data_IF_636193627452
#
_entry.id   IF_636193627452
#
_cell.length_a   1.000
_cell.length_b   1.000
_cell.length_c   1.000
_cell.angle_alpha   90.00
_cell.angle_beta   90.00
_cell.angle_gamma   90.00
#
_symmetry.space_group_name_H-M   'P 1'
#
loop_
_entity.id
_entity.type
_entity.pdbx_description
1 polymer ?
2 water ?
#
# COMPACT_ATOMS: atom_id res chain seq x y z
N UNK A 4 10.01 -8.81 -8.89
CA UNK A 4 10.46 -7.60 -9.67
C UNK A 4 10.24 -6.31 -8.89
N UNK A 5 10.83 -6.16 -7.70
CA UNK A 5 10.68 -4.92 -6.87
C UNK A 5 11.78 -3.91 -7.18
N UNK A 6 11.41 -2.79 -7.78
CA UNK A 6 12.38 -1.71 -8.04
C UNK A 6 12.76 -0.88 -6.79
N UNK A 7 11.73 -0.55 -5.99
CA UNK A 7 11.86 0.33 -4.83
C UNK A 7 10.91 -0.14 -3.73
N UNK A 8 11.35 0.00 -2.49
CA UNK A 8 10.48 -0.19 -1.33
C UNK A 8 10.61 1.09 -0.51
N UNK A 9 9.50 1.57 0.04
CA UNK A 9 9.53 2.80 0.83
C UNK A 9 8.65 2.60 2.06
N UNK A 10 9.09 3.14 3.19
CA UNK A 10 8.32 3.06 4.45
C UNK A 10 8.16 4.49 5.00
N UNK A 11 6.93 4.84 5.37
CA UNK A 11 6.57 6.19 5.90
C UNK A 11 5.94 5.99 7.27
N UNK A 12 6.44 6.69 8.29
CA UNK A 12 5.84 6.66 9.60
C UNK A 12 5.49 8.09 10.01
N UNK A 13 4.36 8.25 10.69
CA UNK A 13 3.94 9.55 11.12
C UNK A 13 3.46 9.47 12.57
N UNK A 14 4.04 10.31 13.44
CA UNK A 14 3.65 10.39 14.83
C UNK A 14 2.97 11.70 15.09
N UNK A 15 1.80 11.64 15.70
CA UNK A 15 1.04 12.82 16.05
C UNK A 15 1.10 12.98 17.54
N UNK A 16 1.65 14.11 17.96
CA UNK A 16 1.78 14.43 19.35
C UNK A 16 0.81 15.53 19.80
N UNK A 17 0.24 16.30 18.87
CA UNK A 17 -0.75 17.33 19.20
C UNK A 17 -1.85 17.20 18.16
N UNK A 18 -3.09 17.15 18.61
CA UNK A 18 -4.23 16.98 17.70
C UNK A 18 -5.38 17.74 18.31
N UNK A 19 -6.15 18.43 17.47
CA UNK A 19 -7.21 19.29 17.95
C UNK A 19 -6.73 20.10 19.16
N UNK A 20 -5.49 20.59 19.11
CA UNK A 20 -4.94 21.40 20.21
C UNK A 20 -4.69 20.67 21.52
N UNK A 21 -4.62 19.34 21.48
CA UNK A 21 -4.48 18.52 22.69
C UNK A 21 -3.25 17.60 22.58
N UNK A 22 -2.40 17.59 23.61
CA UNK A 22 -1.20 16.74 23.64
C UNK A 22 -1.54 15.24 23.66
N UNK A 23 -1.19 14.53 22.59
CA UNK A 23 -1.45 13.10 22.45
C UNK A 23 -0.26 12.32 23.06
N UNK A 24 -0.50 11.71 24.22
CA UNK A 24 0.51 10.96 24.98
C UNK A 24 -0.05 9.62 25.48
N UNK A 25 0.46 8.49 24.96
CA UNK A 25 1.54 8.40 23.97
C UNK A 25 1.08 8.91 22.60
N UNK A 26 2.02 9.38 21.77
CA UNK A 26 1.68 9.78 20.40
C UNK A 26 1.02 8.67 19.63
N UNK A 27 0.06 9.01 18.77
CA UNK A 27 -0.53 8.03 17.92
C UNK A 27 0.33 7.93 16.65
N UNK A 28 0.41 6.73 16.08
CA UNK A 28 1.30 6.51 14.96
C UNK A 28 0.67 5.74 13.84
N UNK A 29 1.05 6.09 12.62
CA UNK A 29 0.61 5.39 11.43
C UNK A 29 1.85 5.02 10.63
N UNK A 30 1.83 3.86 9.99
CA UNK A 30 2.94 3.48 9.13
C UNK A 30 2.35 2.94 7.85
N UNK A 31 3.06 3.13 6.75
CA UNK A 31 2.68 2.56 5.47
C UNK A 31 3.95 2.11 4.74
N UNK A 32 3.93 0.90 4.19
CA UNK A 32 5.04 0.34 3.41
C UNK A 32 4.53 0.20 1.96
N UNK A 33 5.37 0.62 1.01
CA UNK A 33 5.04 0.68 -0.41
C UNK A 33 6.11 -0.05 -1.23
N UNK A 34 5.67 -0.83 -2.23
CA UNK A 34 6.57 -1.51 -3.19
C UNK A 34 6.19 -1.10 -4.58
N UNK A 35 7.21 -0.85 -5.39
CA UNK A 35 7.04 -0.55 -6.81
C UNK A 35 7.52 -1.77 -7.58
N UNK A 36 6.61 -2.40 -8.32
CA UNK A 36 6.96 -3.58 -9.10
C UNK A 36 6.63 -3.40 -10.56
N UNK A 37 7.26 -4.18 -11.43
CA UNK A 37 6.92 -4.25 -12.83
C UNK A 37 5.61 -5.00 -12.98
N UNK A 38 4.69 -4.47 -13.79
CA UNK A 38 3.42 -5.13 -14.07
C UNK A 38 3.69 -6.10 -15.21
N UNK A 39 3.58 -7.42 -14.95
CA UNK A 39 3.83 -8.35 -16.07
C UNK A 39 2.82 -8.23 -17.23
N UNK A 40 1.67 -7.61 -16.98
CA UNK A 40 0.63 -7.46 -17.96
C UNK A 40 0.56 -6.07 -18.57
N UNK A 41 1.58 -5.24 -18.34
CA UNK A 41 1.64 -3.92 -18.93
C UNK A 41 1.68 -4.07 -20.44
N UNK A 42 0.87 -3.27 -21.14
CA UNK A 42 0.78 -3.31 -22.61
C UNK A 42 0.02 -4.48 -23.17
N UNK A 43 -0.61 -5.26 -22.31
CA UNK A 43 -1.26 -6.51 -22.69
C UNK A 43 -2.71 -6.60 -22.22
N UNK A 44 -3.48 -7.40 -22.94
CA UNK A 44 -4.89 -7.68 -22.63
C UNK A 44 -4.93 -9.15 -22.24
N UNK A 45 -4.99 -9.43 -20.94
CA UNK A 45 -4.97 -10.82 -20.43
C UNK A 45 -6.14 -11.05 -19.48
N UNK A 46 -6.62 -12.29 -19.37
CA UNK A 46 -7.78 -12.58 -18.52
C UNK A 46 -7.37 -13.26 -17.22
N UNK A 47 -6.35 -14.11 -17.30
CA UNK A 47 -5.89 -14.88 -16.14
C UNK A 47 -4.83 -14.09 -15.42
N UNK A 48 -5.22 -13.54 -14.27
CA UNK A 48 -4.36 -12.66 -13.48
C UNK A 48 -3.72 -13.37 -12.30
N UNK A 49 -3.70 -14.70 -12.32
CA UNK A 49 -3.12 -15.51 -11.26
C UNK A 49 -1.77 -14.96 -10.81
N UNK A 50 -0.92 -14.64 -11.79
CA UNK A 50 0.43 -14.23 -11.50
C UNK A 50 0.45 -12.97 -10.61
N UNK A 51 -0.47 -12.04 -10.84
CA UNK A 51 -0.56 -10.87 -9.96
C UNK A 51 -1.15 -11.18 -8.58
N UNK A 52 -2.06 -12.17 -8.46
CA UNK A 52 -2.62 -12.55 -7.17
C UNK A 52 -1.54 -13.21 -6.32
N UNK A 53 -0.76 -14.10 -6.93
CA UNK A 53 0.35 -14.76 -6.23
C UNK A 53 1.38 -13.73 -5.79
N UNK A 54 1.72 -12.78 -6.65
CA UNK A 54 2.67 -11.68 -6.28
C UNK A 54 2.11 -10.79 -5.14
N UNK A 55 0.82 -10.48 -5.21
CA UNK A 55 0.16 -9.72 -4.18
C UNK A 55 0.16 -10.40 -2.84
N UNK A 56 0.00 -11.71 -2.81
CA UNK A 56 0.09 -12.46 -1.55
C UNK A 56 1.45 -12.26 -0.84
N UNK A 57 2.53 -12.38 -1.59
CA UNK A 57 3.87 -12.20 -1.05
C UNK A 57 4.15 -10.75 -0.66
N UNK A 58 3.66 -9.80 -1.45
CA UNK A 58 3.85 -8.38 -1.15
C UNK A 58 3.10 -7.97 0.09
N UNK A 59 1.88 -8.42 0.26
CA UNK A 59 1.12 -8.05 1.45
C UNK A 59 1.80 -8.47 2.73
N UNK A 60 2.32 -9.69 2.72
CA UNK A 60 3.08 -10.22 3.83
C UNK A 60 4.34 -9.38 4.05
N UNK A 61 5.07 -9.11 2.98
CA UNK A 61 6.30 -8.36 3.05
C UNK A 61 6.08 -6.93 3.59
N UNK A 62 5.11 -6.23 3.01
CA UNK A 62 4.82 -4.85 3.38
C UNK A 62 4.17 -4.76 4.75
N UNK A 63 3.32 -5.73 5.09
CA UNK A 63 2.74 -5.77 6.44
C UNK A 63 3.81 -5.92 7.53
N UNK A 64 4.81 -6.75 7.26
CA UNK A 64 5.94 -6.97 8.16
C UNK A 64 6.80 -5.70 8.26
N UNK A 65 7.02 -5.01 7.14
CA UNK A 65 7.79 -3.76 7.18
C UNK A 65 7.08 -2.73 8.05
N UNK A 66 5.75 -2.67 7.96
CA UNK A 66 4.96 -1.76 8.80
C UNK A 66 5.16 -1.99 10.29
N UNK A 67 5.01 -3.24 10.73
CA UNK A 67 5.18 -3.58 12.15
C UNK A 67 6.63 -3.40 12.61
N UNK A 68 7.60 -3.76 11.78
CA UNK A 68 8.99 -3.47 12.10
C UNK A 68 9.24 -1.98 12.24
N UNK A 69 8.65 -1.16 11.38
CA UNK A 69 8.82 0.29 11.47
C UNK A 69 8.26 0.88 12.76
N UNK A 70 7.14 0.34 13.21
CA UNK A 70 6.47 0.82 14.40
C UNK A 70 6.99 0.10 15.63
N UNK A 71 7.85 -0.88 15.44
CA UNK A 71 8.39 -1.65 16.54
C UNK A 71 7.31 -2.29 17.37
N UNK A 72 6.29 -2.85 16.73
CA UNK A 72 5.24 -3.52 17.49
C UNK A 72 5.08 -4.94 17.01
N UNK A 73 4.34 -5.72 17.80
CA UNK A 73 3.91 -7.04 17.43
C UNK A 73 2.64 -6.79 16.61
N UNK A 74 2.35 -7.64 15.63
CA UNK A 74 1.14 -7.50 14.80
C UNK A 74 -0.18 -7.42 15.57
N UNK A 75 -0.25 -8.10 16.70
CA UNK A 75 -1.46 -8.07 17.52
C UNK A 75 -1.68 -6.68 18.17
N UNK A 76 -0.62 -5.87 18.29
CA UNK A 76 -0.76 -4.50 18.81
C UNK A 76 -1.35 -3.47 17.80
N UNK A 77 -1.44 -3.83 16.51
CA UNK A 77 -1.99 -2.93 15.48
C UNK A 77 -3.49 -2.68 15.66
N UNK A 78 -3.90 -1.42 15.61
CA UNK A 78 -5.31 -1.02 15.76
C UNK A 78 -6.12 -1.06 14.43
N UNK A 79 -5.49 -0.66 13.32
CA UNK A 79 -6.13 -0.59 12.00
C UNK A 79 -5.19 -1.12 10.95
N UNK A 80 -5.74 -1.59 9.83
CA UNK A 80 -4.97 -2.01 8.65
C UNK A 80 -5.68 -1.49 7.38
N UNK A 81 -4.96 -1.45 6.28
CA UNK A 81 -5.54 -1.10 4.98
C UNK A 81 -4.52 -1.35 3.90
N UNK A 82 -4.99 -1.42 2.65
CA UNK A 82 -4.10 -1.66 1.54
C UNK A 82 -4.65 -0.99 0.27
N UNK A 83 -3.77 -0.62 -0.65
CA UNK A 83 -4.17 0.03 -1.89
C UNK A 83 -3.18 -0.31 -2.94
N UNK A 84 -3.55 -0.07 -4.19
CA UNK A 84 -2.61 -0.26 -5.30
C UNK A 84 -2.94 0.79 -6.39
N UNK A 85 -1.90 1.31 -6.99
CA UNK A 85 -2.04 2.25 -8.08
C UNK A 85 -1.33 1.62 -9.26
N UNK A 86 -2.09 1.45 -10.34
CA UNK A 86 -1.59 0.88 -11.58
C UNK A 86 -1.05 1.99 -12.47
N UNK A 87 0.09 1.74 -13.10
CA UNK A 87 0.58 2.70 -14.10
C UNK A 87 -0.28 2.69 -15.35
N UNK A 88 -0.05 3.70 -16.18
CA UNK A 88 -0.90 4.00 -17.34
C UNK A 88 -1.08 2.86 -18.39
N UNK A 89 -0.07 2.01 -18.59
CA UNK A 89 -0.18 0.90 -19.58
C UNK A 89 -0.80 -0.39 -19.01
N UNK A 90 -1.22 -0.33 -17.74
CA UNK A 90 -1.94 -1.41 -17.11
C UNK A 90 -3.45 -1.18 -17.14
N UNK A 91 -4.17 -1.99 -16.37
CA UNK A 91 -5.61 -1.96 -16.24
C UNK A 91 -5.94 -1.96 -14.77
N UNK A 92 -7.11 -1.42 -14.43
CA UNK A 92 -7.57 -1.36 -13.06
C UNK A 92 -7.71 -2.75 -12.45
N UNK A 93 -8.06 -3.74 -13.28
CA UNK A 93 -8.21 -5.13 -12.84
C UNK A 93 -6.90 -5.71 -12.34
N UNK A 94 -5.78 -5.17 -12.84
CA UNK A 94 -4.46 -5.58 -12.34
C UNK A 94 -4.25 -5.18 -10.86
N UNK A 95 -4.74 -4.01 -10.50
CA UNK A 95 -4.72 -3.54 -9.10
C UNK A 95 -5.65 -4.42 -8.27
N UNK A 96 -6.84 -4.70 -8.78
CA UNK A 96 -7.75 -5.63 -8.11
C UNK A 96 -7.08 -6.97 -7.79
N UNK A 97 -6.37 -7.53 -8.78
CA UNK A 97 -5.74 -8.83 -8.66
C UNK A 97 -4.67 -8.78 -7.60
N UNK A 98 -3.81 -7.77 -7.70
CA UNK A 98 -2.73 -7.63 -6.73
C UNK A 98 -3.28 -7.49 -5.28
N UNK A 99 -4.45 -6.92 -5.10
CA UNK A 99 -5.07 -6.74 -3.78
C UNK A 99 -6.01 -7.85 -3.33
N UNK A 100 -6.22 -8.83 -4.19
CA UNK A 100 -7.19 -9.91 -3.95
C UNK A 100 -6.92 -10.77 -2.70
N UNK A 101 -5.71 -11.32 -2.55
CA UNK A 101 -5.47 -12.17 -1.37
C UNK A 101 -5.62 -11.46 -0.06
N UNK A 102 -6.12 -12.15 0.96
CA UNK A 102 -6.22 -11.55 2.31
C UNK A 102 -4.79 -11.35 2.88
N UNK A 103 -4.54 -10.29 3.64
CA UNK A 103 -3.16 -10.06 4.18
C UNK A 103 -2.53 -11.26 4.92
N UNK A 117 -13.55 -6.55 7.82
CA UNK A 117 -12.62 -6.79 6.72
C UNK A 117 -11.72 -5.58 6.51
N UNK A 118 -10.55 -5.82 5.93
CA UNK A 118 -9.55 -4.77 5.67
C UNK A 118 -9.95 -3.90 4.46
N UNK A 119 -10.03 -2.57 4.64
CA UNK A 119 -10.40 -1.77 3.46
C UNK A 119 -9.29 -1.75 2.40
N UNK A 120 -9.68 -1.66 1.14
CA UNK A 120 -8.70 -1.51 0.06
C UNK A 120 -9.19 -0.51 -0.98
N UNK A 121 -8.29 0.13 -1.73
CA UNK A 121 -8.71 0.99 -2.83
C UNK A 121 -7.77 0.73 -3.99
N UNK A 122 -8.26 0.92 -5.20
CA UNK A 122 -7.46 0.72 -6.40
C UNK A 122 -7.64 1.96 -7.26
N UNK A 123 -6.55 2.38 -7.90
CA UNK A 123 -6.54 3.55 -8.77
C UNK A 123 -5.59 3.34 -9.95
N UNK A 124 -5.81 4.08 -11.03
CA UNK A 124 -4.84 4.22 -12.12
C UNK A 124 -4.10 5.55 -11.84
N UNK A 125 -2.81 5.63 -12.07
CA UNK A 125 -2.11 6.89 -11.88
C UNK A 125 -0.85 6.97 -12.68
N UNK A 126 -0.06 7.97 -12.37
CA UNK A 126 1.20 8.21 -13.04
C UNK A 126 2.25 8.61 -11.99
N UNK A 127 3.52 8.73 -12.41
CA UNK A 127 4.57 9.01 -11.42
C UNK A 127 4.31 10.22 -10.55
N UNK A 128 4.44 10.07 -9.23
CA UNK A 128 4.29 11.19 -8.33
C UNK A 128 2.89 11.44 -7.82
N UNK A 129 1.88 10.76 -8.35
CA UNK A 129 0.52 10.97 -7.89
C UNK A 129 0.31 10.30 -6.54
N UNK A 130 -0.50 10.97 -5.74
CA UNK A 130 -0.82 10.55 -4.39
C UNK A 130 -1.85 9.41 -4.36
N UNK A 131 -1.54 8.38 -3.57
CA UNK A 131 -2.44 7.24 -3.38
C UNK A 131 -2.92 7.33 -1.94
N UNK A 132 -4.22 7.31 -1.75
CA UNK A 132 -4.80 7.34 -0.44
C UNK A 132 -5.00 5.91 0.04
N UNK A 133 -4.34 5.53 1.13
CA UNK A 133 -4.49 4.18 1.69
C UNK A 133 -5.53 4.22 2.82
N UNK A 134 -6.65 3.52 2.65
CA UNK A 134 -7.68 3.51 3.68
C UNK A 134 -7.24 2.77 4.96
N UNK A 135 -7.82 3.13 6.09
CA UNK A 135 -7.48 2.48 7.37
C UNK A 135 -8.79 2.12 8.07
N UNK A 136 -9.08 0.84 8.15
CA UNK A 136 -10.30 0.40 8.79
C UNK A 136 -9.95 -0.14 10.16
N UNK A 137 -10.70 0.30 11.17
CA UNK A 137 -10.54 -0.16 12.56
C UNK A 137 -11.20 -1.52 12.72
N UNK A 147 -13.76 5.83 6.27
CA UNK A 147 -12.45 5.42 6.79
C UNK A 147 -11.47 6.59 6.96
N UNK A 148 -10.55 6.44 7.92
CA UNK A 148 -9.41 7.34 8.06
C UNK A 148 -8.45 6.92 6.92
N UNK A 149 -7.26 7.51 6.85
CA UNK A 149 -6.32 7.12 5.82
C UNK A 149 -4.94 7.73 5.92
N UNK A 150 -4.05 7.28 5.06
CA UNK A 150 -2.74 7.89 4.98
C UNK A 150 -2.38 8.01 3.50
N UNK A 151 -1.81 9.15 3.13
CA UNK A 151 -1.41 9.40 1.76
C UNK A 151 0.01 8.99 1.55
N UNK A 152 0.27 8.38 0.40
CA UNK A 152 1.63 8.03 0.02
C UNK A 152 1.86 8.46 -1.41
N UNK A 153 3.11 8.80 -1.71
CA UNK A 153 3.53 9.01 -3.09
C UNK A 153 4.98 8.75 -3.24
N UNK A 154 5.41 8.48 -4.46
CA UNK A 154 6.83 8.39 -4.77
C UNK A 154 6.99 9.22 -6.05
N UNK A 155 8.01 10.09 -6.08
CA UNK A 155 8.22 11.01 -7.17
C UNK A 155 8.31 10.31 -8.53
N UNK A 156 8.81 9.08 -8.56
CA UNK A 156 9.09 8.44 -9.83
C UNK A 156 8.29 7.16 -10.07
N UNK A 157 7.18 6.99 -9.36
CA UNK A 157 6.45 5.77 -9.46
C UNK A 157 4.97 6.05 -9.25
N UNK A 158 4.09 5.21 -9.83
CA UNK A 158 4.40 4.09 -10.76
C UNK A 158 4.57 4.56 -12.21
N UNK A 159 5.63 4.10 -12.86
CA UNK A 159 5.80 4.34 -14.28
C UNK A 159 4.70 3.58 -15.02
N UNK A 160 4.59 3.83 -16.31
CA UNK A 160 3.50 3.25 -17.10
C UNK A 160 3.40 1.72 -17.04
N UNK A 161 4.54 1.04 -16.94
CA UNK A 161 4.57 -0.42 -16.87
C UNK A 161 4.71 -0.99 -15.46
N UNK A 162 4.35 -0.20 -14.44
CA UNK A 162 4.49 -0.62 -13.05
C UNK A 162 3.18 -0.62 -12.28
N UNK A 163 3.25 -1.19 -11.07
CA UNK A 163 2.21 -1.10 -10.02
C UNK A 163 2.86 -0.66 -8.69
N UNK A 164 2.24 0.31 -8.01
CA UNK A 164 2.68 0.78 -6.69
C UNK A 164 1.65 0.22 -5.70
N UNK A 165 2.11 -0.66 -4.82
CA UNK A 165 1.24 -1.35 -3.86
C UNK A 165 1.60 -0.87 -2.44
N UNK A 166 0.61 -0.63 -1.60
CA UNK A 166 0.79 -0.14 -0.25
C UNK A 166 -0.03 -0.92 0.78
N UNK A 167 0.59 -1.13 1.96
CA UNK A 167 -0.08 -1.66 3.15
C UNK A 167 0.17 -0.68 4.31
N UNK A 168 -0.88 -0.35 5.05
CA UNK A 168 -0.79 0.58 6.17
C UNK A 168 -1.34 -0.08 7.43
N UNK A 169 -0.81 0.34 8.58
CA UNK A 169 -1.18 -0.11 9.90
C UNK A 169 -1.10 1.11 10.83
N UNK A 170 -1.98 1.19 11.82
CA UNK A 170 -1.92 2.24 12.81
C UNK A 170 -1.71 1.61 14.17
N UNK A 171 -1.11 2.39 15.06
CA UNK A 171 -0.89 1.96 16.42
C UNK A 171 -1.24 3.06 17.41
N UNK A 172 -2.06 2.69 18.39
CA UNK A 172 -2.31 3.54 19.57
C UNK A 172 -3.51 4.46 19.40
#
# INVERSE_FOLDING_TARGET
GXTKIRKIAVFIEETRIEAGREISPPTRKAVAVAVIENPFAGRYVEDLTELMDTGAELGALLGERCVQALGIRPEQAESYGKSAMVGENGELEHAAAILHPKLGAPLRKAVEKGAALVPSSKKMGSPGQVLDVPLGHKDAAYVRSHFDGIEVRLNDAPRANEIMVAVAVTDSGRPLPRVGGLTHDAAEGKDGLR
#
